data_IF_690800376866
#
_entry.id   IF_690800376866
#
_cell.length_a   1.000
_cell.length_b   1.000
_cell.length_c   1.000
_cell.angle_alpha   90.00
_cell.angle_beta   90.00
_cell.angle_gamma   90.00
#
_symmetry.space_group_name_H-M   'P 1'
#
loop_
_entity.id
_entity.type
_entity.pdbx_description
1 polymer ?
#
# COMPACT_ATOMS: atom_id res chain seq x y z
N UNK A 1 38.13 65.46 5.19
CA UNK A 1 38.31 63.86 5.21
C UNK A 1 37.59 63.24 4.14
N UNK A 2 38.50 62.50 3.02
CA UNK A 2 37.44 61.79 1.73
C UNK A 2 36.93 60.49 1.93
N UNK A 3 36.46 59.62 1.99
CA UNK A 3 36.05 59.22 1.07
C UNK A 3 34.82 58.72 0.15
N UNK A 4 34.39 59.21 -1.11
CA UNK A 4 34.69 58.20 -2.44
C UNK A 4 33.86 56.93 -2.62
N UNK A 5 32.75 57.45 -3.19
CA UNK A 5 31.34 56.55 -3.55
C UNK A 5 32.37 55.29 -4.33
N UNK A 6 32.22 54.02 -4.48
CA UNK A 6 32.05 53.05 -5.26
C UNK A 6 31.39 52.25 -5.62
N UNK A 7 31.07 52.10 -6.82
CA UNK A 7 29.91 51.16 -7.61
C UNK A 7 30.16 49.48 -7.48
N UNK A 8 28.86 49.05 -7.87
CA UNK A 8 29.07 47.27 -8.18
C UNK A 8 30.38 47.21 -8.71
N UNK A 9 30.30 45.07 -7.97
CA UNK A 9 30.38 44.36 -8.91
C UNK A 9 29.75 43.23 -8.18
N UNK A 10 28.55 42.89 -9.68
CA UNK A 10 27.93 41.43 -9.79
C UNK A 10 28.55 40.04 -9.83
N UNK A 11 29.70 39.71 -9.19
CA UNK A 11 30.41 38.31 -9.07
C UNK A 11 29.25 37.40 -9.25
N UNK A 12 29.16 36.43 -10.76
CA UNK A 12 28.89 35.33 -11.08
C UNK A 12 29.89 34.53 -10.34
N UNK A 13 29.36 33.92 -9.19
CA UNK A 13 29.92 32.26 -9.17
C UNK A 13 29.71 31.14 -9.28
N UNK A 14 29.46 30.81 -10.63
CA UNK A 14 29.06 29.34 -11.14
C UNK A 14 29.72 28.17 -10.43
N UNK A 15 28.93 26.57 -10.14
CA UNK A 15 29.74 25.75 -10.30
C UNK A 15 29.73 25.26 -8.98
N UNK A 16 29.27 24.48 -8.04
CA UNK A 16 28.94 23.70 -6.94
C UNK A 16 28.23 22.34 -7.09
N UNK A 17 28.59 21.55 -7.73
CA UNK A 17 27.92 20.28 -8.38
C UNK A 17 26.98 19.37 -7.49
N UNK A 18 25.44 19.99 -8.02
CA UNK A 18 23.94 19.10 -7.71
C UNK A 18 25.16 17.61 -7.71
N UNK A 19 25.37 17.06 -6.38
CA UNK A 19 25.52 15.61 -6.29
C UNK A 19 24.39 14.59 -6.43
N UNK A 20 23.95 14.59 -7.93
CA UNK A 20 22.84 13.28 -8.11
C UNK A 20 22.90 12.74 -6.75
N UNK A 21 21.66 12.92 -6.18
CA UNK A 21 21.31 11.94 -5.11
C UNK A 21 20.78 10.24 -6.42
N UNK A 22 21.95 9.55 -6.54
CA UNK A 22 21.21 8.10 -7.20
C UNK A 22 19.87 8.12 -6.78
N UNK A 23 19.26 6.80 -8.29
CA UNK A 23 17.84 6.60 -8.54
C UNK A 23 17.84 5.34 -7.49
N UNK A 24 16.43 5.49 -6.85
CA UNK A 24 15.85 4.29 -6.30
C UNK A 24 14.33 5.29 -5.38
N UNK A 25 13.46 5.37 -6.25
CA UNK A 25 12.02 6.10 -5.82
C UNK A 25 10.97 5.44 -7.24
N UNK A 26 10.95 4.31 -7.01
CA UNK A 26 9.28 3.53 -7.24
C UNK A 26 8.03 4.04 -6.57
N UNK A 27 8.34 4.33 -5.11
CA UNK A 27 7.72 4.91 -4.13
C UNK A 27 7.08 5.92 -4.04
N UNK A 28 7.42 6.92 -5.15
CA UNK A 28 7.63 8.49 -5.80
C UNK A 28 5.74 8.90 -6.12
N UNK A 29 5.14 7.94 -7.07
CA UNK A 29 3.97 8.38 -6.99
C UNK A 29 2.76 7.73 -6.04
N UNK A 30 2.16 8.66 -5.95
CA UNK A 30 0.76 8.92 -5.06
C UNK A 30 -0.32 8.98 -5.62
N UNK A 31 -0.05 8.28 -6.89
CA UNK A 31 -1.64 8.69 -7.68
C UNK A 31 -2.89 7.91 -7.42
N UNK A 32 -2.77 6.29 -6.70
CA UNK A 32 -3.65 5.55 -6.04
C UNK A 32 -3.89 5.73 -4.68
N UNK A 33 -3.19 6.26 -4.09
CA UNK A 33 -3.22 6.78 -2.67
C UNK A 33 -4.62 7.90 -3.11
N UNK A 34 -4.26 9.20 -3.81
CA UNK A 34 -5.21 9.83 -4.12
C UNK A 34 -6.42 9.55 -4.66
N UNK A 35 -6.90 8.36 -5.50
CA UNK A 35 -7.56 7.85 -5.91
C UNK A 35 -8.18 7.60 -5.07
N UNK A 36 -7.65 5.88 -3.98
CA UNK A 36 -8.58 5.72 -2.94
C UNK A 36 -8.84 6.54 -1.78
N UNK A 37 -8.48 7.75 -1.76
CA UNK A 37 -8.65 8.85 -0.52
C UNK A 37 -9.91 8.85 -1.22
N UNK A 38 -9.99 9.96 -2.69
CA UNK A 38 -11.11 10.55 -3.27
C UNK A 38 -12.36 9.53 -2.99
N UNK A 39 -12.17 8.31 -3.67
CA UNK A 39 -12.94 7.46 -3.07
C UNK A 39 -13.58 7.51 -1.89
N UNK A 40 -13.21 6.70 -0.85
CA UNK A 40 -13.83 6.80 0.70
C UNK A 40 -14.16 8.51 0.88
N UNK A 41 -13.91 9.88 0.46
CA UNK A 41 -14.43 10.87 0.37
C UNK A 41 -15.99 10.87 -0.35
N UNK A 42 -15.67 10.60 -1.63
CA UNK A 42 -16.90 10.45 -2.16
C UNK A 42 -18.08 9.81 -1.85
N UNK A 43 -17.58 8.40 -1.12
CA UNK A 43 -18.78 7.35 -0.46
C UNK A 43 -18.75 7.87 0.93
N UNK A 44 -18.74 8.89 1.75
CA UNK A 44 -19.13 9.48 3.02
C UNK A 44 -18.05 8.22 3.80
N UNK A 45 -17.14 7.75 3.10
CA UNK A 45 -16.70 6.70 4.07
C UNK A 45 -15.27 7.16 5.65
N UNK A 46 -15.70 7.18 6.88
CA UNK A 46 -14.66 7.20 7.77
C UNK A 46 -13.41 6.56 7.81
N UNK A 47 -12.46 7.66 7.70
CA UNK A 47 -10.92 6.91 7.23
C UNK A 47 -9.99 7.89 7.75
N UNK A 48 -8.92 7.28 8.42
CA UNK A 48 -7.83 7.97 9.02
C UNK A 48 -6.37 7.26 8.19
N UNK A 49 -5.97 8.32 8.54
CA UNK A 49 -4.51 8.36 6.90
C UNK A 49 -3.10 8.73 8.08
N UNK A 50 -2.21 7.95 7.90
CA UNK A 50 -0.84 8.26 8.27
C UNK A 50 0.24 8.43 7.38
N UNK A 51 1.05 9.57 7.61
CA UNK A 51 2.44 9.21 7.42
C UNK A 51 3.37 9.17 7.94
N UNK A 52 4.46 8.37 7.94
CA UNK A 52 5.49 7.59 8.25
C UNK A 52 6.49 7.20 7.51
N UNK A 53 7.75 6.58 8.24
CA UNK A 53 8.70 6.00 7.84
C UNK A 53 8.22 5.11 6.87
N UNK A 54 9.38 5.09 5.12
CA UNK A 54 8.85 3.59 4.91
C UNK A 54 9.05 2.21 5.56
N UNK A 55 7.90 1.33 5.08
CA UNK A 55 8.09 -0.09 5.96
C UNK A 55 7.82 -0.83 4.78
N UNK A 56 8.81 -1.93 5.35
CA UNK A 56 9.43 -3.15 4.10
C UNK A 56 8.22 -4.10 4.63
N UNK A 57 8.44 -4.38 6.25
CA UNK A 57 7.75 -5.36 6.69
C UNK A 57 6.24 -5.12 7.60
N UNK A 58 5.57 -6.40 7.77
CA UNK A 58 4.21 -5.67 8.52
C UNK A 58 4.59 -5.40 10.12
N UNK A 59 5.68 -5.91 10.66
CA UNK A 59 5.99 -5.80 12.09
C UNK A 59 6.81 -4.00 12.04
N UNK A 60 7.20 -3.91 10.97
CA UNK A 60 7.65 -2.20 10.83
C UNK A 60 6.51 -1.42 10.32
N UNK A 61 5.45 -1.62 9.98
CA UNK A 61 4.38 -0.96 9.89
C UNK A 61 3.52 -0.94 10.92
N UNK A 62 3.25 -1.92 12.06
CA UNK A 62 2.77 -2.15 13.31
C UNK A 62 3.67 -0.26 13.72
N UNK A 63 4.97 -0.86 14.05
CA UNK A 63 5.54 0.10 15.03
C UNK A 63 5.11 1.23 14.64
N UNK A 64 5.84 1.97 13.29
CA UNK A 64 5.84 3.12 12.68
C UNK A 64 4.27 3.30 13.00
N UNK A 65 3.15 2.60 12.89
CA UNK A 65 1.47 3.66 12.65
C UNK A 65 1.60 3.11 14.63
N UNK A 66 2.30 2.77 15.37
CA UNK A 66 2.10 3.05 16.84
C UNK A 66 2.91 3.94 17.23
N UNK A 67 3.98 4.30 16.47
CA UNK A 67 4.62 6.02 16.72
C UNK A 67 3.54 6.79 15.92
N UNK A 68 3.36 6.68 15.28
CA UNK A 68 2.29 8.04 14.66
C UNK A 68 0.73 8.24 15.45
N UNK A 69 0.66 7.53 16.82
CA UNK A 69 -0.50 7.48 17.27
C UNK A 69 -1.92 6.56 18.11
N UNK A 70 -1.15 5.53 16.43
CA UNK A 70 -2.31 4.57 16.56
C UNK A 70 -2.17 3.18 16.82
N UNK A 71 -2.48 3.34 18.23
CA UNK A 71 -1.73 2.93 19.49
C UNK A 71 -2.33 1.36 19.92
N UNK A 72 -3.73 0.96 19.29
CA UNK A 72 -4.53 -0.08 19.29
C UNK A 72 -3.93 -0.82 18.08
N UNK A 73 -3.26 -0.62 17.03
CA UNK A 73 -2.83 -1.52 15.65
C UNK A 73 -2.00 -2.51 16.52
N UNK A 74 -2.34 -3.77 15.82
CA UNK A 74 -1.52 -4.98 15.89
C UNK A 74 -0.61 -5.78 14.39
N UNK A 75 -0.34 -6.65 14.39
CA UNK A 75 -0.33 -7.41 13.13
C UNK A 75 -1.33 -7.65 12.77
N UNK A 76 -2.50 -8.35 13.50
CA UNK A 76 -3.99 -9.08 13.29
C UNK A 76 -4.46 -7.93 12.33
N UNK A 77 -4.69 -6.58 12.74
CA UNK A 77 -5.81 -5.84 12.46
C UNK A 77 -4.53 -5.04 10.43
N UNK A 78 -3.77 -5.58 10.58
CA UNK A 78 -2.90 -5.78 8.79
C UNK A 78 -3.21 -6.17 8.15
N UNK A 79 -4.26 -5.56 7.03
CA UNK A 79 -3.83 -6.10 6.00
C UNK A 79 -3.07 -6.22 4.89
N UNK A 80 -2.21 -7.66 4.65
CA UNK A 80 -1.38 -8.00 3.81
C UNK A 80 -2.06 -8.21 2.63
N UNK A 81 -1.73 -7.94 1.64
CA UNK A 81 -2.05 -7.79 0.12
C UNK A 81 -1.13 -8.36 -0.85
N UNK A 82 -1.72 -9.61 -1.19
CA UNK A 82 -0.95 -10.77 -2.01
C UNK A 82 -1.32 -11.05 -3.79
N UNK A 83 -0.68 -10.48 -4.38
CA UNK A 83 -1.34 -10.39 -5.74
C UNK A 83 -0.69 -11.79 -6.50
N UNK A 84 -1.74 -12.37 -6.76
CA UNK A 84 -1.36 -13.84 -7.87
C UNK A 84 -1.72 -13.74 -9.22
N UNK A 85 -0.91 -14.26 -9.83
CA UNK A 85 -1.40 -14.38 -11.51
C UNK A 85 -2.06 -15.88 -11.49
N UNK A 86 -3.12 -15.73 -12.60
CA UNK A 86 -4.07 -16.64 -12.87
C UNK A 86 -3.43 -17.06 -14.29
N UNK A 87 -3.51 -18.42 -14.48
CA UNK A 87 -2.95 -18.97 -15.25
C UNK A 87 -3.81 -18.55 -17.10
N UNK A 88 -5.56 -18.65 -16.45
CA UNK A 88 -6.53 -18.16 -17.76
C UNK A 88 -6.36 -16.50 -17.94
N UNK A 89 -5.42 -16.08 -17.46
CA UNK A 89 -5.53 -14.35 -17.87
C UNK A 89 -6.33 -13.74 -16.63
N UNK A 90 -5.54 -12.60 -16.10
CA UNK A 90 -5.75 -11.73 -15.30
C UNK A 90 -5.21 -12.06 -13.45
N UNK A 91 -5.65 -11.30 -12.54
CA UNK A 91 -4.97 -11.94 -11.38
C UNK A 91 -6.26 -11.90 -10.87
N UNK A 92 -5.49 -12.12 -9.11
CA UNK A 92 -6.75 -12.18 -7.69
C UNK A 92 -5.59 -12.02 -6.59
N UNK A 93 -6.46 -10.70 -6.26
CA UNK A 93 -5.67 -9.91 -4.98
C UNK A 93 -5.85 -10.68 -3.38
N UNK A 94 -5.62 -11.97 -2.98
CA UNK A 94 -5.55 -12.31 -1.83
C UNK A 94 -4.97 -11.38 -0.74
N UNK A 95 -6.24 -11.17 0.01
CA UNK A 95 -5.88 -10.27 1.10
C UNK A 95 -5.76 -11.31 2.58
N UNK A 96 -5.53 -10.74 3.65
CA UNK A 96 -4.91 -11.87 4.88
C UNK A 96 -5.01 -10.98 6.14
N UNK A 97 -5.25 -11.21 7.24
CA UNK A 97 -4.37 -10.81 8.09
C UNK A 97 -2.78 -10.88 8.23
N UNK A 98 -2.17 -10.28 8.58
CA UNK A 98 -0.59 -9.87 8.57
C UNK A 98 0.43 -11.09 9.94
N UNK A 99 -0.51 -11.42 10.66
CA UNK A 99 0.11 -12.35 11.64
C UNK A 99 -0.39 -13.68 10.96
N UNK A 100 -1.13 -13.87 9.89
CA UNK A 100 -1.58 -15.24 9.79
C UNK A 100 -0.36 -15.31 8.12
N UNK A 101 -0.78 -16.46 7.70
CA UNK A 101 0.40 -16.84 6.58
C UNK A 101 -0.45 -17.91 5.84
N UNK A 102 -0.22 -17.68 4.77
CA UNK A 102 -1.31 -18.61 3.60
C UNK A 102 -0.93 -19.66 3.33
N UNK A 103 -2.42 -20.45 2.93
CA UNK A 103 -2.33 -21.75 3.11
C UNK A 103 -2.20 -22.07 1.27
N UNK A 104 -1.72 -22.48 0.25
CA UNK A 104 -1.21 -22.77 -0.58
C UNK A 104 -2.46 -23.49 -1.45
N UNK A 105 -2.95 -24.74 -0.17
CA UNK A 105 -4.28 -25.75 -0.66
C UNK A 105 -5.23 -25.14 -0.87
N UNK A 106 -5.44 -24.76 0.56
CA UNK A 106 -6.77 -23.87 0.41
C UNK A 106 -7.16 -22.58 -0.32
N UNK A 107 -5.92 -22.02 -0.70
CA UNK A 107 -6.23 -20.82 -1.39
C UNK A 107 -6.92 -21.37 -3.03
N UNK A 108 -5.63 -22.55 -3.32
CA UNK A 108 -5.83 -22.47 -4.67
C UNK A 108 -7.45 -23.81 -4.57
N UNK A 109 -8.08 -24.50 -3.91
CA UNK A 109 -9.10 -24.77 -3.48
C UNK A 109 -10.36 -23.72 -3.73
N UNK A 110 -9.94 -22.73 -3.34
CA UNK A 110 -11.03 -21.15 -2.88
C UNK A 110 -11.30 -20.86 -3.71
N UNK A 111 -10.28 -20.16 -4.81
CA UNK A 111 -9.86 -19.25 -5.59
C UNK A 111 -9.53 -19.56 -7.28
N UNK A 112 -8.40 -20.52 -7.24
CA UNK A 112 -7.84 -21.02 -8.76
C UNK A 112 -6.94 -21.75 -8.63
N UNK A 113 -7.24 -23.55 -8.95
CA UNK A 113 -6.33 -24.50 -9.05
C UNK A 113 -5.03 -24.05 -9.72
N UNK A 114 -4.75 -23.52 -10.54
CA UNK A 114 -3.24 -22.64 -11.39
C UNK A 114 -3.50 -21.48 -10.88
N UNK A 115 -2.41 -21.21 -9.69
CA UNK A 115 -2.17 -20.00 -8.99
C UNK A 115 -0.80 -19.93 -9.11
N UNK A 116 0.23 -18.95 -9.52
CA UNK A 116 1.55 -18.22 -8.81
C UNK A 116 1.15 -16.68 -8.01
N UNK A 117 2.47 -16.55 -7.56
CA UNK A 117 2.28 -15.20 -6.92
C UNK A 117 2.71 -14.49 -7.69
N UNK A 118 2.52 -13.18 -8.54
CA UNK A 118 2.74 -12.60 -9.36
C UNK A 118 4.39 -11.83 -9.14
N UNK A 119 5.37 -11.46 -9.80
CA UNK A 119 6.10 -11.01 -10.12
C UNK A 119 6.22 -9.46 -9.75
N UNK A 120 7.24 -9.07 -9.46
CA UNK A 120 7.25 -7.39 -9.19
C UNK A 120 6.97 -6.99 -9.66
N UNK A 121 7.57 -7.31 -11.30
CA UNK A 121 7.00 -6.72 -12.54
C UNK A 121 5.62 -6.96 -12.35
N UNK A 122 5.11 -7.68 -12.59
CA UNK A 122 3.29 -8.43 -12.65
C UNK A 122 2.87 -7.41 -11.53
N UNK A 123 3.41 -6.79 -10.71
CA UNK A 123 2.63 -6.41 -9.52
C UNK A 123 2.52 -4.55 -9.62
N UNK A 124 4.06 -4.23 -10.47
CA UNK A 124 3.69 -3.03 -10.80
C UNK A 124 3.15 -2.62 -11.42
N UNK A 125 3.23 -3.39 -12.96
CA UNK A 125 1.91 -3.66 -14.05
C UNK A 125 1.00 -2.82 -13.67
N UNK A 126 -0.15 -4.09 -12.65
CA UNK A 126 -1.35 -4.27 -12.90
C UNK A 126 -1.52 -3.25 -11.68
N UNK A 127 -0.71 -2.70 -11.01
CA UNK A 127 -1.10 -1.81 -9.31
C UNK A 127 -0.35 -0.51 -9.35
N UNK A 128 0.91 -0.61 -10.17
CA UNK A 128 1.86 0.80 -10.03
C UNK A 128 2.16 0.84 -8.84
N UNK A 129 2.39 -0.11 -7.84
CA UNK A 129 2.49 -0.58 -6.50
C UNK A 129 3.85 -1.37 -6.44
N UNK A 130 5.27 -1.04 -5.74
CA UNK A 130 5.96 -1.84 -5.37
C UNK A 130 5.35 -3.07 -4.60
N UNK A 131 5.65 -3.91 -4.02
CA UNK A 131 5.44 -4.90 -2.82
C UNK A 131 5.79 -4.68 -1.71
N UNK A 132 4.71 -4.48 -0.52
CA UNK A 132 4.32 -4.00 0.39
C UNK A 132 3.56 -2.83 0.43
N UNK A 133 3.81 -1.67 -0.41
CA UNK A 133 2.84 -0.85 -1.00
C UNK A 133 0.88 -0.96 -1.63
N UNK A 134 0.51 -2.44 -1.71
CA UNK A 134 -0.32 -2.24 -2.65
C UNK A 134 -1.61 -2.14 -1.67
N UNK A 135 -2.42 -1.47 -1.43
CA UNK A 135 -3.82 -1.64 -0.94
C UNK A 135 -4.73 -2.98 -1.14
N UNK A 136 -5.29 -3.51 -0.34
CA UNK A 136 -6.42 -4.17 -0.50
C UNK A 136 -7.68 -4.19 -1.96
N UNK A 137 -7.66 -3.36 -2.73
CA UNK A 137 -8.62 -3.10 -3.32
C UNK A 137 -8.03 -3.15 -4.71
N UNK A 138 -7.96 -4.34 -4.99
CA UNK A 138 -7.87 -4.48 -6.49
C UNK A 138 -9.27 -4.79 -7.60
N UNK A 139 -9.96 -4.88 -6.84
CA UNK A 139 -11.01 -4.99 -7.71
C UNK A 139 -11.88 -3.74 -8.34
N UNK A 140 -11.36 -2.25 -7.49
CA UNK A 140 -11.27 -0.97 -7.72
C UNK A 140 -10.41 -0.63 -8.66
N UNK A 141 -9.14 -1.18 -8.39
CA UNK A 141 -8.17 0.08 -9.03
C UNK A 141 -7.25 -0.78 -10.48
N UNK A 142 -6.88 -2.39 -10.07
CA UNK A 142 -6.34 -3.30 -10.66
C UNK A 142 -6.87 -3.58 -11.80
N UNK A 143 -6.05 -3.79 -13.05
CA UNK A 143 -6.63 -4.20 -14.48
C UNK A 143 -7.16 -6.02 -14.19
N UNK A 144 -8.06 -6.24 -14.27
CA UNK A 144 -8.51 -7.36 -14.61
C UNK A 144 -8.44 -8.55 -13.02
N UNK A 145 -8.59 -7.65 -12.01
CA UNK A 145 -8.12 -8.28 -10.31
C UNK A 145 -9.16 -8.57 -10.10
N UNK A 146 -9.67 -9.42 -8.87
CA UNK A 146 -10.45 -9.83 -8.35
C UNK A 146 -10.45 -9.96 -6.74
N UNK A 147 -10.59 -8.99 -6.11
CA UNK A 147 -10.16 -9.42 -4.15
C UNK A 147 -10.97 -10.69 -3.75
N UNK A 148 -10.16 -11.04 -2.98
CA UNK A 148 -10.41 -12.24 -2.19
C UNK A 148 -10.18 -12.04 -0.58
N UNK A 149 -10.85 -12.05 -0.16
CA UNK A 149 -10.27 -11.28 1.63
C UNK A 149 -10.69 -12.50 2.35
N UNK A 150 -9.51 -13.07 3.41
CA UNK A 150 -9.51 -14.38 4.06
C UNK A 150 -10.52 -13.72 5.61
N UNK A 151 -11.07 -14.82 6.17
CA UNK A 151 -11.57 -14.45 7.68
C UNK A 151 -11.26 -14.09 8.54
N UNK A 152 -10.05 -14.09 8.86
CA UNK A 152 -9.13 -13.43 9.67
C UNK A 152 -9.02 -12.01 9.53
N UNK A 153 -9.17 -11.65 8.97
CA UNK A 153 -9.51 -10.25 8.61
C UNK A 153 -10.91 -9.46 9.30
N UNK A 154 -11.54 -10.01 9.20
CA UNK A 154 -12.92 -9.72 9.52
C UNK A 154 -12.99 -9.82 11.25
N UNK A 155 -11.94 -10.82 12.17
CA UNK A 155 -11.94 -10.71 13.45
C UNK A 155 -11.60 -9.28 13.84
N UNK A 156 -11.62 -8.09 13.12
CA UNK A 156 -10.94 -6.97 13.43
C UNK A 156 -11.57 -5.76 13.04
N UNK A 157 -12.12 -5.22 14.12
CA UNK A 157 -13.36 -3.73 13.96
C UNK A 157 -12.23 -2.99 12.66
N UNK A 158 -11.18 -2.85 12.97
CA UNK A 158 -10.22 -2.05 11.99
C UNK A 158 -9.38 -2.55 11.22
N UNK A 159 -9.38 -2.55 9.91
CA UNK A 159 -8.01 -2.98 9.67
C UNK A 159 -7.32 -1.46 8.99
N UNK A 160 -5.80 -1.32 8.82
CA UNK A 160 -4.83 -0.89 8.35
C UNK A 160 -3.78 -1.30 7.49
N UNK A 161 -3.51 -0.52 6.75
CA UNK A 161 -2.52 -0.81 5.42
C UNK A 161 -1.72 0.30 4.58
N UNK A 162 -0.89 0.00 4.02
CA UNK A 162 -0.08 0.48 2.99
C UNK A 162 -1.13 0.93 2.02
N UNK A 163 -0.69 1.87 1.71
CA UNK A 163 -1.86 2.42 0.38
C UNK A 163 -1.45 3.26 -0.44
N UNK A 164 -0.57 2.66 -1.53
CA UNK A 164 0.19 2.94 -3.21
C UNK A 164 1.16 3.43 -2.71
N UNK A 165 1.99 3.89 -1.16
CA UNK A 165 3.42 3.91 -1.16
C UNK A 165 3.48 3.38 0.40
N UNK A 166 4.63 3.51 0.64
CA UNK A 166 5.18 2.60 2.14
C UNK A 166 5.04 3.30 3.06
N UNK A 167 5.05 4.59 3.01
CA UNK A 167 5.19 5.83 3.64
C UNK A 167 3.56 6.14 4.20
N UNK A 168 2.50 5.50 3.59
CA UNK A 168 1.57 6.01 3.58
C UNK A 168 0.23 5.02 3.57
N UNK A 169 -0.18 4.52 5.21
CA UNK A 169 -0.76 4.07 6.34
C UNK A 169 -2.31 4.27 5.83
N UNK A 170 -3.18 3.77 5.66
CA UNK A 170 -4.55 3.69 5.93
C UNK A 170 -5.29 3.03 6.58
N UNK A 171 -6.27 4.22 7.93
CA UNK A 171 -7.46 2.69 8.74
C UNK A 171 -8.77 3.02 8.42
N UNK A 172 -9.40 2.21 8.46
CA UNK A 172 -10.90 2.12 7.77
C UNK A 172 -11.71 0.91 8.35
N UNK A 173 -12.45 0.83 9.03
CA UNK A 173 -13.60 0.02 9.64
C UNK A 173 -13.43 -0.72 8.74
N UNK A 174 -13.72 -2.04 9.07
CA UNK A 174 -13.45 -3.76 7.77
C UNK A 174 -15.08 -3.48 7.46
N UNK A 175 -15.96 -3.34 7.86
CA UNK A 175 -17.34 -3.45 6.85
C UNK A 175 -17.51 -2.11 5.96
N UNK A 176 -16.87 -1.01 6.47
CA UNK A 176 -16.39 -0.34 4.87
C UNK A 176 -15.93 -0.80 4.20
N UNK A 177 -14.61 -1.05 4.33
CA UNK A 177 -13.60 -2.05 3.44
C UNK A 177 -14.61 -3.20 2.75
N UNK A 178 -15.81 -3.67 3.30
CA UNK A 178 -16.52 -4.85 2.53
C UNK A 178 -17.06 -4.12 1.34
N UNK A 179 -17.74 -3.02 1.86
CA UNK A 179 -18.60 -2.35 1.27
C UNK A 179 -18.23 -1.15 0.33
N UNK A 180 -16.85 -1.35 0.23
CA UNK A 180 -16.03 -0.44 -1.03
C UNK A 180 -15.48 -1.29 -1.73
N UNK A 181 -15.29 -2.36 -1.36
CA UNK A 181 -14.29 -3.34 -2.30
C UNK A 181 -15.07 -4.69 -3.24
N UNK A 182 -15.91 -4.90 -2.37
CA UNK A 182 -17.04 -6.40 -2.48
C UNK A 182 -16.01 -7.12 -2.80
N UNK A 183 -15.00 -7.17 -2.08
CA UNK A 183 -14.39 -8.65 -2.37
C UNK A 183 -15.08 -9.89 -1.76
N UNK A 184 -14.74 -11.25 -2.70
CA UNK A 184 -15.30 -12.74 -1.81
C UNK A 184 -14.27 -13.21 -0.71
N UNK A 185 -15.29 -13.23 0.24
CA UNK A 185 -14.73 -13.91 1.27
C UNK A 185 -14.44 -15.29 1.12
N UNK A 186 -13.36 -15.36 1.73
CA UNK A 186 -12.57 -17.03 1.53
C UNK A 186 -12.21 -17.47 3.11
N UNK A 187 -11.98 -18.76 3.23
CA UNK A 187 -10.41 -19.49 3.88
C UNK A 187 -9.11 -19.70 3.06
N UNK A 188 -8.14 -19.16 3.39
CA UNK A 188 -7.07 -18.75 2.49
C UNK A 188 -5.87 -19.50 4.01
N UNK A 189 -6.18 -19.30 4.67
CA UNK A 189 -4.86 -19.28 5.80
C UNK A 189 -4.35 -20.88 6.40
N UNK A 190 -3.43 -20.76 6.80
CA UNK A 190 -2.91 -22.28 7.27
C UNK A 190 -3.89 -22.05 9.30
N UNK A 191 -4.30 -22.95 9.53
CA UNK A 191 -4.38 -23.44 10.82
C UNK A 191 -3.54 -22.82 12.10
#
# INVERSE_FOLDING_TARGET
MLCVQKTAKFSVLSCGQATRATQASGDADDTLFRKLIALFEARGVAHARLLHAPTLTSEASVVERRKGGWTDTTLGSGAKAMLMRRSKGGFALCVLAADRKLDWKKLKKAVAKDLRLATTEEVFEASRCVPGAVPPFGSQFFAETRTFVDHSLGQNERINFNCGLRTQSVRLDFDSYLALEQPTLVDIVAS
#
